data_IF_264739058341
#
_entry.id   IF_264739058341
#
_cell.length_a   1.000
_cell.length_b   1.000
_cell.length_c   1.000
_cell.angle_alpha   90.00
_cell.angle_beta   90.00
_cell.angle_gamma   90.00
#
_symmetry.space_group_name_H-M   'P 1'
#
loop_
_entity.id
_entity.type
_entity.pdbx_description
1 polymer ?
#
# COMPACT_ATOMS: atom_id res chain seq x y z
N UNK A 1 -29.45 -14.77 -3.42
CA UNK A 1 -28.59 -14.13 -3.85
C UNK A 1 -27.52 -12.64 -3.74
N UNK A 2 -28.40 -11.87 -2.86
CA UNK A 2 -28.02 -10.49 -3.44
C UNK A 2 -27.50 -9.95 -1.81
N UNK A 3 -27.74 -11.10 -1.03
CA UNK A 3 -26.90 -10.01 0.58
C UNK A 3 -25.63 -10.39 0.57
N UNK A 4 -24.66 -11.54 -0.26
CA UNK A 4 -23.25 -11.92 -0.23
C UNK A 4 -22.69 -10.62 -1.17
N UNK A 5 -23.34 -9.66 -2.06
CA UNK A 5 -22.56 -8.59 -2.48
C UNK A 5 -22.10 -7.52 -1.40
N UNK A 6 -23.16 -7.34 -0.97
CA UNK A 6 -23.39 -6.07 -0.04
C UNK A 6 -22.25 -6.28 1.12
N UNK A 7 -22.06 -7.15 1.81
CA UNK A 7 -20.75 -7.20 2.63
C UNK A 7 -19.32 -7.89 1.85
N UNK A 8 -19.33 -8.00 0.81
CA UNK A 8 -17.75 -7.83 0.32
C UNK A 8 -17.70 -6.27 -0.11
N UNK A 9 -18.44 -5.50 -0.74
CA UNK A 9 -18.79 -4.30 -0.72
C UNK A 9 -18.60 -3.35 0.21
N UNK A 10 -18.85 -3.89 1.41
CA UNK A 10 -18.73 -3.07 2.84
C UNK A 10 -17.34 -2.97 3.27
N UNK A 11 -17.16 -4.87 3.01
CA UNK A 11 -15.85 -5.00 3.76
C UNK A 11 -14.50 -4.13 2.79
N UNK A 12 -14.32 -4.40 1.47
CA UNK A 12 -13.80 -3.61 0.42
C UNK A 12 -14.06 -2.01 0.85
N UNK A 13 -14.89 -1.51 1.53
CA UNK A 13 -14.75 0.18 1.88
C UNK A 13 -14.47 0.10 3.02
N UNK A 14 -14.66 -0.98 3.96
CA UNK A 14 -14.17 -0.44 5.63
C UNK A 14 -12.41 -1.02 5.25
N UNK A 15 -11.84 -1.84 4.23
CA UNK A 15 -10.55 -1.82 3.81
C UNK A 15 -9.96 -0.17 3.35
N UNK A 16 -10.67 0.28 2.43
CA UNK A 16 -10.24 1.57 2.23
C UNK A 16 -10.10 2.55 2.98
N UNK A 17 -10.95 2.73 3.66
CA UNK A 17 -11.35 3.81 5.07
C UNK A 17 -10.42 3.36 5.77
N UNK A 18 -9.81 1.68 6.36
CA UNK A 18 -8.62 2.06 7.80
C UNK A 18 -7.53 2.11 6.57
N UNK A 19 -6.98 1.98 5.08
CA UNK A 19 -5.91 2.35 4.43
C UNK A 19 -5.84 4.07 4.26
N UNK A 20 -6.87 4.88 4.26
CA UNK A 20 -7.28 6.22 4.09
C UNK A 20 -6.17 6.57 5.51
N UNK A 21 -7.14 5.95 6.40
CA UNK A 21 -6.76 6.79 8.00
C UNK A 21 -5.35 6.29 8.32
N UNK A 22 -4.96 5.18 8.02
CA UNK A 22 -3.37 4.48 7.78
C UNK A 22 -2.35 5.76 7.34
N UNK A 23 -2.69 5.96 6.30
CA UNK A 23 -1.94 6.70 5.45
C UNK A 23 -1.76 8.22 5.56
N UNK A 24 -3.37 8.92 6.22
CA UNK A 24 -3.24 10.57 7.27
C UNK A 24 -2.27 10.63 8.57
N UNK A 25 -2.22 9.05 9.40
CA UNK A 25 -1.12 8.89 10.60
C UNK A 25 -0.13 9.50 10.02
N UNK A 26 0.20 8.33 9.19
CA UNK A 26 1.54 8.41 8.72
C UNK A 26 1.99 9.97 7.86
N UNK A 27 1.27 10.45 7.32
CA UNK A 27 1.56 11.81 6.67
C UNK A 27 1.51 12.81 8.06
N UNK A 28 0.78 12.48 8.96
CA UNK A 28 1.44 13.71 9.80
C UNK A 28 2.61 13.06 10.59
N UNK A 29 2.98 12.27 10.93
CA UNK A 29 4.41 11.44 11.55
C UNK A 29 5.56 11.47 11.27
N UNK A 30 5.50 11.45 9.50
CA UNK A 30 6.11 12.00 8.58
C UNK A 30 6.57 13.62 8.72
N UNK A 31 5.29 14.57 8.81
CA UNK A 31 5.59 15.92 8.62
C UNK A 31 5.93 16.25 10.17
N UNK A 32 5.92 15.42 11.02
CA UNK A 32 6.08 15.58 12.43
C UNK A 32 7.61 15.20 12.71
N UNK A 33 8.05 14.25 12.01
CA UNK A 33 9.10 13.69 11.91
C UNK A 33 10.37 14.33 11.09
N UNK A 34 10.27 15.30 10.13
CA UNK A 34 10.78 16.02 9.23
C UNK A 34 11.28 14.60 8.08
N UNK A 35 11.05 13.39 8.52
CA UNK A 35 11.99 12.58 7.90
C UNK A 35 10.54 11.62 6.93
N UNK A 36 11.17 11.68 5.56
CA UNK A 36 10.11 10.53 4.44
C UNK A 36 10.37 9.26 4.84
N UNK A 37 10.88 8.73 5.58
CA UNK A 37 10.75 7.38 6.11
C UNK A 37 9.68 6.74 6.78
N UNK A 38 8.41 7.19 7.26
CA UNK A 38 7.16 6.54 7.58
C UNK A 38 6.84 6.70 6.39
N UNK A 39 6.94 7.31 5.06
CA UNK A 39 6.23 7.13 3.94
C UNK A 39 6.72 6.19 3.66
N UNK A 40 8.04 5.56 3.15
CA UNK A 40 8.31 4.12 2.41
C UNK A 40 7.51 3.68 2.81
N UNK A 41 6.93 2.78 1.82
CA UNK A 41 5.98 1.60 1.80
C UNK A 41 6.57 0.42 2.58
N UNK A 42 7.93 0.03 2.73
CA UNK A 42 8.32 -0.84 3.06
C UNK A 42 8.44 -0.89 4.73
N UNK A 43 8.55 0.67 5.41
CA UNK A 43 8.27 1.40 6.51
C UNK A 43 6.77 0.54 7.13
N UNK A 44 6.36 1.20 5.96
CA UNK A 44 4.58 0.75 6.26
C UNK A 44 4.53 -0.47 6.50
N UNK A 45 5.00 -1.89 5.66
CA UNK A 45 4.72 -3.17 5.87
C UNK A 45 5.09 -3.40 7.11
N UNK A 46 5.93 -2.68 7.85
CA UNK A 46 7.06 -3.34 8.68
C UNK A 46 7.71 -4.53 8.12
N UNK A 47 8.57 -4.49 6.74
CA UNK A 47 9.08 -5.54 6.23
C UNK A 47 10.68 -5.67 6.69
N UNK A 48 11.16 -4.55 7.88
CA UNK A 48 11.89 -5.35 9.37
C UNK A 48 11.78 -5.88 9.82
N UNK A 49 10.38 -7.07 10.08
CA UNK A 49 9.99 -7.86 10.60
C UNK A 49 10.46 -9.02 10.28
N UNK A 50 10.21 -9.08 8.61
CA UNK A 50 10.95 -10.32 7.76
C UNK A 50 12.13 -9.99 7.25
N UNK A 51 12.84 -8.91 6.87
CA UNK A 51 14.13 -8.80 6.62
C UNK A 51 15.01 -7.30 7.30
N UNK A 52 14.99 -7.64 8.25
CA UNK A 52 16.43 -6.52 9.28
C UNK A 52 17.10 -5.38 8.40
N UNK A 53 16.88 -4.24 8.37
CA UNK A 53 18.23 -3.01 7.57
C UNK A 53 17.85 -3.25 6.01
N UNK A 54 16.35 -3.39 5.62
CA UNK A 54 15.63 -2.96 4.33
C UNK A 54 14.86 -1.81 4.58
N UNK A 55 14.34 -1.11 5.38
CA UNK A 55 13.80 -0.40 5.65
C UNK A 55 14.62 1.27 5.75
N UNK A 56 15.83 1.25 6.45
CA UNK A 56 16.51 2.28 6.40
C UNK A 56 17.61 2.83 5.47
N UNK A 57 17.63 4.34 5.25
CA UNK A 57 18.77 5.01 3.86
C UNK A 57 17.87 4.55 2.50
N UNK A 58 18.95 5.50 0.86
CA UNK A 58 18.32 5.48 0.27
C UNK A 58 18.21 3.99 -0.88
N UNK A 59 18.71 2.92 -0.38
CA UNK A 59 18.48 1.84 -1.12
C UNK A 59 16.92 1.24 -0.93
N UNK A 60 16.71 2.01 0.75
CA UNK A 60 15.52 1.35 1.31
C UNK A 60 14.30 2.13 0.27
N UNK A 61 14.44 3.14 0.02
CA UNK A 61 13.75 4.16 -0.58
C UNK A 61 13.54 3.46 -2.15
N UNK A 62 14.63 3.35 -3.11
CA UNK A 62 14.93 2.79 -3.93
C UNK A 62 13.94 1.38 -4.32
N UNK A 63 13.84 0.50 -3.54
CA UNK A 63 13.47 -0.73 -3.39
C UNK A 63 12.10 -0.68 -3.12
N UNK A 64 11.26 0.53 -2.23
CA UNK A 64 10.59 0.50 -1.80
C UNK A 64 9.47 0.64 -2.90
N UNK A 65 9.80 1.82 -4.13
CA UNK A 65 9.80 2.62 -5.25
C UNK A 65 9.38 1.71 -6.24
N UNK A 66 10.38 0.63 -6.31
CA UNK A 66 10.78 -0.59 -7.57
C UNK A 66 9.53 -1.72 -7.08
N UNK A 67 9.01 -1.59 -6.14
CA UNK A 67 7.99 -2.83 -5.52
C UNK A 67 7.05 -2.14 -5.37
N UNK A 68 6.51 -0.98 -5.74
CA UNK A 68 5.36 -0.18 -5.89
C UNK A 68 5.30 -0.21 -7.54
N UNK A 69 6.13 0.08 -7.94
CA UNK A 69 6.14 0.06 -9.36
C UNK A 69 5.77 -1.75 -9.99
N UNK A 70 6.19 -2.46 -9.37
CA UNK A 70 6.14 -4.12 -9.80
C UNK A 70 4.69 -4.35 -8.90
N UNK A 71 3.70 -4.01 -8.09
CA UNK A 71 2.68 -4.56 -7.98
C UNK A 71 1.99 -3.92 -8.49
N UNK A 72 2.08 -2.34 -8.96
CA UNK A 72 1.04 -1.82 -10.11
C UNK A 72 0.77 -1.99 -11.66
N UNK A 73 2.41 -2.93 -11.78
CA UNK A 73 2.50 -3.90 -13.22
C UNK A 73 1.45 -4.76 -13.32
N UNK A 74 1.42 -5.76 -12.11
CA UNK A 74 0.75 -6.51 -11.68
C UNK A 74 -0.71 -6.76 -11.80
N UNK A 75 -1.50 -5.12 -11.37
CA UNK A 75 -2.41 -4.74 -11.15
C UNK A 75 -3.13 -4.60 -12.70
N UNK A 76 -2.57 -4.18 -13.39
CA UNK A 76 -2.45 -3.65 -14.84
C UNK A 76 -2.85 -4.73 -15.44
N UNK A 77 -1.79 -5.57 -15.49
CA UNK A 77 -1.74 -7.38 -16.28
C UNK A 77 -2.95 -7.38 -16.35
N UNK A 78 -3.26 -7.79 -14.57
CA UNK A 78 -4.49 -9.01 -14.19
C UNK A 78 -5.69 -8.19 -14.27
N UNK A 79 -5.86 -6.81 -13.76
CA UNK A 79 -7.61 -6.83 -13.53
C UNK A 79 -7.68 -5.68 -14.94
N UNK A 80 -6.72 -4.99 -15.14
CA UNK A 80 -7.21 -4.08 -17.09
C UNK A 80 -6.62 -5.08 -18.20
N UNK A 81 -6.53 -6.06 -17.93
CA UNK A 81 -6.93 -7.53 -18.97
C UNK A 81 -8.38 -7.89 -19.23
N UNK A 82 -8.94 -7.46 -17.79
CA UNK A 82 -10.32 -7.64 -17.90
C UNK A 82 -11.57 -6.77 -17.67
N UNK A 83 -10.94 -5.50 -17.96
CA UNK A 83 -11.70 -4.30 -18.36
C UNK A 83 -11.80 -4.14 -20.38
N UNK A 84 -11.30 -4.84 -20.68
CA UNK A 84 -10.75 -4.91 -22.07
C UNK A 84 -11.65 -5.96 -22.85
N UNK A 85 -13.04 -6.86 -22.48
CA UNK A 85 -13.55 -7.53 -22.72
C UNK A 85 -14.90 -7.52 -22.44
N UNK A 86 -15.00 -5.89 -22.34
CA UNK A 86 -16.55 -5.35 -21.99
C UNK A 86 -17.32 -4.46 -23.38
#
# INVERSE_FOLDING_TARGET
MIVQNRFQEAFVKFVLFSAIIHVVVLLILALRSATATYLNYFYILQINLLFPGLTHGAMAQIVSILSAAIIYLVILLFFDGKAADK
#
